data_IF_199797349072
#
_entry.id   IF_199797349072
#
_cell.length_a   1.000
_cell.length_b   1.000
_cell.length_c   1.000
_cell.angle_alpha   90.00
_cell.angle_beta   90.00
_cell.angle_gamma   90.00
#
_symmetry.space_group_name_H-M   'P 1'
#
loop_
_entity.id
_entity.type
_entity.pdbx_description
1 polymer ?
#
# COMPACT_ATOMS: atom_id res chain seq x y z
N UNK A 1 -17.59 -9.05 5.28
CA UNK A 1 -16.81 -8.42 4.07
C UNK A 1 -16.44 -6.58 4.16
N UNK A 2 -18.08 -6.25 3.87
CA UNK A 2 -17.76 -4.99 4.22
C UNK A 2 -17.00 -4.33 5.46
N UNK A 3 -17.52 -4.89 6.73
CA UNK A 3 -16.95 -4.43 7.89
C UNK A 3 -15.17 -4.43 8.15
N UNK A 4 -14.57 -5.39 7.47
CA UNK A 4 -13.41 -5.56 7.21
C UNK A 4 -12.71 -4.40 6.62
N UNK A 5 -13.51 -4.42 5.53
CA UNK A 5 -12.78 -2.98 4.32
C UNK A 5 -13.13 -2.11 5.12
N UNK A 6 -14.16 -1.72 5.84
CA UNK A 6 -14.19 -0.24 6.51
C UNK A 6 -13.30 -0.06 7.43
N UNK A 7 -12.82 -1.31 8.11
CA UNK A 7 -11.76 -0.97 9.28
C UNK A 7 -10.49 -0.74 8.87
N UNK A 8 -10.34 -1.19 7.24
CA UNK A 8 -8.89 -0.96 7.00
C UNK A 8 -8.72 0.24 6.39
N UNK A 9 -10.00 0.82 5.55
CA UNK A 9 -9.83 1.92 5.59
C UNK A 9 -10.25 2.89 6.04
N UNK A 10 -10.56 2.73 7.25
CA UNK A 10 -10.60 3.80 8.71
C UNK A 10 -9.24 3.71 9.26
N UNK A 11 -8.81 2.98 9.44
CA UNK A 11 -6.81 3.00 10.06
C UNK A 11 -6.30 4.12 8.75
N UNK A 12 -6.52 3.68 7.40
CA UNK A 12 -5.82 4.05 6.34
C UNK A 12 -6.21 6.22 6.22
N UNK A 13 -7.42 6.17 6.61
CA UNK A 13 -7.78 7.71 6.73
C UNK A 13 -7.30 8.19 8.46
N UNK A 14 -7.29 7.35 9.24
CA UNK A 14 -7.02 8.05 10.56
C UNK A 14 -5.75 7.64 10.59
N UNK A 15 -4.90 6.91 10.31
CA UNK A 15 -3.55 6.96 10.93
C UNK A 15 -2.59 7.85 9.81
N UNK A 16 -3.12 7.87 8.29
CA UNK A 16 -2.49 8.25 7.37
C UNK A 16 -2.55 9.13 6.58
N UNK A 17 -3.75 9.65 6.87
CA UNK A 17 -4.32 10.89 5.81
C UNK A 17 -3.40 11.95 5.39
N UNK A 18 -2.95 12.52 6.51
CA UNK A 18 -1.99 13.60 6.60
C UNK A 18 -0.69 12.90 5.37
N UNK A 19 -0.04 12.41 6.06
CA UNK A 19 1.60 11.98 5.36
C UNK A 19 1.01 11.21 3.64
N UNK A 20 0.02 10.37 3.32
CA UNK A 20 -0.16 9.95 2.22
C UNK A 20 -0.81 11.20 1.33
N UNK A 21 -1.73 12.50 2.01
CA UNK A 21 -2.05 13.61 1.25
C UNK A 21 -0.83 14.21 0.83
N UNK A 22 -0.19 14.21 2.01
CA UNK A 22 0.73 15.25 1.44
C UNK A 22 2.04 14.21 0.57
N UNK A 23 2.58 13.39 0.24
CA UNK A 23 3.01 12.65 -0.39
C UNK A 23 2.25 12.54 -2.06
N UNK A 24 1.30 12.16 -2.08
CA UNK A 24 0.12 12.38 -3.26
C UNK A 24 0.10 13.95 -3.99
N UNK A 25 0.33 14.92 -3.59
CA UNK A 25 0.30 16.71 -3.41
C UNK A 25 2.10 16.29 -4.31
N UNK A 26 2.67 16.48 -3.31
CA UNK A 26 4.36 16.37 -2.92
C UNK A 26 4.94 15.60 -4.53
N UNK A 27 4.73 14.46 -4.69
CA UNK A 27 4.83 13.48 -5.94
C UNK A 27 4.16 14.51 -7.20
N UNK A 28 2.88 14.85 -7.40
CA UNK A 28 2.54 15.10 -8.18
C UNK A 28 2.87 16.54 -8.58
N UNK A 29 3.08 17.38 -8.01
CA UNK A 29 3.69 18.74 -7.80
C UNK A 29 4.66 18.90 -8.17
N UNK A 30 5.69 18.00 -7.72
CA UNK A 30 7.19 17.70 -8.29
C UNK A 30 7.06 17.03 -10.01
N UNK A 31 6.30 16.18 -10.41
CA UNK A 31 5.92 15.79 -11.50
C UNK A 31 5.81 16.94 -12.24
N UNK A 32 4.86 18.07 -11.99
CA UNK A 32 4.74 19.26 -13.04
C UNK A 32 5.79 20.32 -13.19
N UNK A 33 6.38 20.52 -11.95
CA UNK A 33 7.50 21.50 -11.94
C UNK A 33 8.64 20.97 -12.45
N UNK A 34 8.82 20.15 -12.28
CA UNK A 34 10.34 19.35 -13.13
C UNK A 34 9.95 18.77 -14.63
N UNK A 35 8.56 18.49 -15.06
CA UNK A 35 8.57 17.94 -16.37
C UNK A 35 9.26 16.70 -16.17
N UNK A 36 8.69 15.97 -14.95
CA UNK A 36 9.16 14.62 -15.10
C UNK A 36 8.35 13.27 -14.96
N UNK A 37 7.92 13.17 -16.08
CA UNK A 37 7.19 11.37 -16.10
C UNK A 37 7.15 10.09 -14.96
N UNK A 38 8.02 10.14 -14.95
CA UNK A 38 9.04 9.04 -13.79
C UNK A 38 8.08 9.32 -12.60
N UNK A 39 8.22 10.17 -11.81
CA UNK A 39 7.79 10.67 -11.06
C UNK A 39 5.95 10.01 -10.64
N UNK A 40 5.19 10.32 -11.87
CA UNK A 40 3.92 10.15 -11.52
C UNK A 40 3.78 8.55 -11.47
N UNK A 41 4.41 7.60 -12.48
CA UNK A 41 4.99 6.32 -12.36
C UNK A 41 5.46 5.94 -10.89
N UNK A 42 6.27 6.36 -10.25
CA UNK A 42 6.64 6.04 -9.32
C UNK A 42 5.19 6.21 -8.15
N UNK A 43 4.76 7.66 -8.07
CA UNK A 43 3.30 7.23 -7.21
C UNK A 43 3.10 6.14 -7.01
N UNK A 44 2.56 5.54 -8.47
CA UNK A 44 1.47 3.98 -8.43
C UNK A 44 2.13 3.12 -7.69
N UNK A 45 3.52 2.73 -7.64
CA UNK A 45 4.09 1.99 -6.98
C UNK A 45 4.13 2.51 -5.24
N UNK A 46 4.00 3.45 -4.99
CA UNK A 46 3.69 4.06 -3.32
C UNK A 46 2.99 3.72 -3.39
N UNK A 47 1.55 3.93 -3.93
CA UNK A 47 0.29 3.84 -3.40
C UNK A 47 -0.02 2.73 -3.04
N UNK A 48 0.72 1.54 -4.12
CA UNK A 48 0.70 -0.28 -3.82
C UNK A 48 1.18 -0.34 -2.29
N UNK A 49 2.71 0.13 -1.95
CA UNK A 49 3.09 0.20 -0.39
C UNK A 49 2.29 0.33 0.29
N UNK A 50 1.51 1.56 0.27
CA UNK A 50 0.66 2.41 1.61
C UNK A 50 -0.41 1.08 1.59
N UNK A 51 -0.61 0.62 0.65
CA UNK A 51 -1.74 -0.35 0.88
C UNK A 51 -1.63 -1.74 1.70
N UNK A 52 -0.24 -2.33 1.13
CA UNK A 52 1.07 -3.14 2.75
C UNK A 52 1.09 -2.92 3.98
N UNK A 53 0.80 -1.27 4.05
CA UNK A 53 1.27 -0.74 5.97
C UNK A 53 0.00 -0.96 6.76
N UNK A 54 -1.69 -1.62 5.83
CA UNK A 54 -2.09 -1.81 7.14
C UNK A 54 -1.99 -3.02 7.34
N UNK A 55 -1.19 -4.28 6.87
CA UNK A 55 -0.69 -5.35 8.20
C UNK A 55 0.23 -5.31 8.76
N UNK A 56 1.05 -4.24 8.71
CA UNK A 56 1.79 -3.23 10.13
C UNK A 56 1.11 -3.12 10.97
N UNK A 57 0.03 -2.39 10.78
CA UNK A 57 -0.82 -1.74 11.89
C UNK A 57 -1.98 -3.61 12.30
N UNK A 58 -2.03 -4.61 11.57
CA UNK A 58 -2.84 -5.78 11.79
C UNK A 58 -1.96 -6.36 13.15
N UNK A 59 -0.79 -6.48 12.83
CA UNK A 59 0.23 -7.26 13.76
C UNK A 59 0.53 -6.23 14.76
N UNK A 60 0.62 -4.95 14.83
CA UNK A 60 0.67 -4.31 15.92
C UNK A 60 -0.23 -4.38 16.67
N UNK A 61 -1.25 -4.47 16.43
CA UNK A 61 -2.77 -4.61 16.70
C UNK A 61 -3.40 -6.34 17.56
N UNK A 62 -2.76 -6.86 17.50
CA UNK A 62 -2.82 -8.22 17.49
C UNK A 62 -4.13 -9.08 16.96
N UNK A 63 -4.33 -8.44 15.55
CA UNK A 63 -5.85 -8.34 14.74
C UNK A 63 -5.66 -9.72 14.73
N UNK A 64 -4.96 -10.45 14.24
CA UNK A 64 -5.01 -12.24 14.05
C UNK A 64 -5.25 -13.02 15.20
N UNK A 65 -5.34 -12.75 16.57
CA UNK A 65 -6.20 -13.10 17.66
C UNK A 65 -7.47 -12.61 17.62
N UNK A 66 -7.90 -11.71 17.49
CA UNK A 66 -9.07 -10.99 17.66
C UNK A 66 -10.14 -11.64 15.88
N UNK A 67 -9.54 -11.23 15.56
CA UNK A 67 -10.46 -12.21 14.31
C UNK A 67 -11.21 -13.51 14.18
N UNK A 68 -9.79 -14.26 14.92
CA UNK A 68 -10.26 -15.84 15.45
C UNK A 68 -11.84 -15.86 16.04
N UNK A 69 -12.15 -14.74 17.03
CA UNK A 69 -13.45 -14.99 17.62
C UNK A 69 -14.55 -14.10 16.66
N UNK A 70 -13.92 -14.01 15.79
CA UNK A 70 -15.25 -13.50 15.06
C UNK A 70 -15.99 -14.28 13.77
N UNK A 71 -17.24 -14.05 13.21
CA UNK A 71 -17.17 -15.27 12.07
C UNK A 71 -17.19 -14.67 10.96
N UNK A 72 -15.67 -14.78 10.62
CA UNK A 72 -15.32 -14.41 9.72
C UNK A 72 -13.84 -15.57 9.08
N UNK A 73 -14.29 -15.91 7.18
CA UNK A 73 -13.36 -16.69 7.38
C UNK A 73 -12.16 -16.34 6.88
N UNK A 74 -11.00 -16.86 7.20
CA UNK A 74 -9.41 -16.38 6.63
C UNK A 74 -9.54 -15.65 5.13
N UNK A 75 -9.81 -16.77 4.44
CA UNK A 75 -9.88 -16.61 3.00
C UNK A 75 -10.77 -14.59 3.09
N UNK A 76 -11.76 -14.37 3.58
CA UNK A 76 -12.40 -13.23 3.27
C UNK A 76 -11.58 -12.43 4.04
N UNK A 77 -10.78 -12.49 5.12
CA UNK A 77 -9.84 -11.50 5.84
C UNK A 77 -8.54 -11.04 4.58
N UNK A 78 -7.80 -12.35 3.98
CA UNK A 78 -6.96 -12.05 2.63
C UNK A 78 -8.11 -11.32 1.98
N UNK A 79 -8.91 -11.56 1.02
CA UNK A 79 -9.75 -11.04 0.06
C UNK A 79 -9.71 -9.63 0.21
N UNK A 80 -10.23 -9.52 1.55
CA UNK A 80 -10.36 -7.71 1.74
C UNK A 80 -8.66 -6.71 1.50
N UNK A 81 -8.15 -7.01 1.91
CA UNK A 81 -6.56 -7.01 1.73
C UNK A 81 -6.00 -6.74 0.65
N UNK A 82 -6.46 -8.42 -0.43
CA UNK A 82 -6.24 -7.91 -1.89
C UNK A 82 -7.05 -6.74 -2.55
N UNK A 83 -8.24 -6.94 -2.37
CA UNK A 83 -9.30 -5.52 -2.95
C UNK A 83 -9.37 -4.61 -2.49
N UNK A 84 -8.35 -3.71 -1.42
CA UNK A 84 -8.00 -2.85 -0.99
C UNK A 84 -6.59 -2.56 -1.77
N UNK A 85 -5.85 -2.97 -1.71
CA UNK A 85 -4.29 -3.36 -2.43
C UNK A 85 -4.49 -3.39 -3.96
N UNK A 86 -6.02 -3.67 -4.50
CA UNK A 86 -6.33 -3.10 -5.80
C UNK A 86 -6.77 -1.83 -6.01
N UNK A 87 -7.43 -1.27 -5.37
CA UNK A 87 -8.22 0.29 -5.24
C UNK A 87 -7.52 1.17 -4.90
N UNK A 88 -6.21 0.78 -4.22
CA UNK A 88 -5.31 1.72 -3.94
C UNK A 88 -4.42 1.67 -5.24
N UNK A 89 -3.85 0.81 -5.71
CA UNK A 89 -3.44 1.20 -7.39
C UNK A 89 -4.22 1.52 -8.23
N UNK A 90 -5.29 1.45 -8.56
CA UNK A 90 -6.57 2.05 -9.08
C UNK A 90 -6.54 3.65 -8.97
N UNK A 91 -6.29 3.88 -7.47
CA UNK A 91 -6.18 5.37 -7.12
C UNK A 91 -5.17 5.85 -7.73
N UNK A 92 -4.10 5.52 -7.35
CA UNK A 92 -2.24 5.69 -7.74
C UNK A 92 -2.38 5.75 -9.63
N UNK A 93 -3.19 5.27 -10.08
CA UNK A 93 -2.78 4.96 -11.79
C UNK A 93 -4.18 6.43 -12.14
N UNK A 94 -5.09 6.71 -11.55
CA UNK A 94 -5.97 7.73 -12.08
C UNK A 94 -5.18 9.03 -11.55
N UNK A 95 -4.51 8.92 -10.46
CA UNK A 95 -3.73 10.33 -10.10
C UNK A 95 -2.30 10.27 -11.21
N UNK A 96 -1.52 9.52 -11.26
CA UNK A 96 -0.42 9.33 -12.46
C UNK A 96 -1.12 9.82 -13.69
N UNK A 97 -2.13 9.06 -14.39
CA UNK A 97 -2.83 10.02 -15.76
C UNK A 97 -2.79 11.47 -15.71
N UNK A 98 -3.54 11.51 -14.73
CA UNK A 98 -3.85 13.24 -14.05
C UNK A 98 -2.49 14.01 -14.08
N UNK A 99 -1.30 13.25 -13.31
CA UNK A 99 -0.33 14.17 -13.36
C UNK A 99 0.85 14.21 -14.66
N UNK A 100 0.72 13.00 -15.38
CA UNK A 100 1.04 13.35 -17.08
C UNK A 100 -0.15 13.92 -17.76
N UNK A 101 -1.55 13.94 -17.51
CA UNK A 101 -1.67 15.18 -18.42
C UNK A 101 -1.65 16.54 -18.18
N UNK A 102 -1.43 16.98 -16.81
CA UNK A 102 -1.09 18.11 -16.28
C UNK A 102 0.07 18.71 -16.60
N UNK A 103 1.30 17.96 -16.80
CA UNK A 103 2.16 18.20 -17.22
C UNK A 103 2.45 18.65 -18.42
N UNK A 104 1.72 18.26 -19.74
CA UNK A 104 1.76 18.91 -20.68
C UNK A 104 2.94 17.97 -21.48
N UNK A 105 3.38 16.85 -21.00
CA UNK A 105 4.36 16.08 -21.84
C UNK A 105 3.75 14.70 -22.63
N UNK A 106 2.78 15.20 -23.62
CA UNK A 106 2.49 14.40 -24.36
C UNK A 106 3.16 13.69 -25.73
N UNK A 107 4.17 12.41 -25.49
CA UNK A 107 4.67 12.24 -26.67
C UNK A 107 3.51 11.26 -27.34
N UNK A 108 2.86 10.22 -26.69
CA UNK A 108 1.76 9.78 -27.27
C UNK A 108 0.79 9.05 -26.01
N UNK A 109 -0.02 8.92 -25.79
CA UNK A 109 -1.87 8.88 -25.05
C UNK A 109 -0.79 7.32 -24.96
N UNK A 110 -1.02 6.68 -26.09
CA UNK A 110 -0.96 4.98 -25.44
C UNK A 110 0.10 4.22 -25.08
N UNK A 111 1.63 5.20 -25.57
CA UNK A 111 2.89 4.95 -24.66
C UNK A 111 2.77 5.15 -22.61
N UNK A 112 2.42 6.09 -22.78
CA UNK A 112 1.89 6.93 -21.05
C UNK A 112 0.58 5.73 -20.76
N UNK A 113 -0.16 5.39 -21.20
CA UNK A 113 -1.32 4.43 -20.92
C UNK A 113 -0.85 2.80 -20.77
N UNK A 114 0.13 2.46 -21.54
CA UNK A 114 0.85 1.34 -21.61
C UNK A 114 2.12 1.31 -20.19
N UNK A 115 2.64 2.28 -20.03
CA UNK A 115 3.11 2.30 -19.26
C UNK A 115 2.96 2.61 -17.92
N UNK A 116 2.05 3.00 -17.04
CA UNK A 116 1.08 3.13 -16.24
C UNK A 116 0.43 1.99 -15.91
N UNK A 117 -0.02 1.02 -17.00
CA UNK A 117 -0.69 -0.55 -16.92
C UNK A 117 0.55 -1.29 -16.32
N UNK A 118 1.55 -1.05 -16.88
CA UNK A 118 3.01 -1.90 -16.51
C UNK A 118 3.64 -1.83 -15.64
N UNK A 119 2.99 -0.60 -14.80
CA UNK A 119 3.94 -0.41 -13.66
C UNK A 119 2.78 -0.83 -12.28
N UNK A 120 1.42 -0.52 -12.41
CA UNK A 120 0.45 -0.79 -11.74
C UNK A 120 0.39 -2.18 -11.82
N UNK A 121 0.91 -3.09 -12.65
CA UNK A 121 0.51 -4.41 -12.70
C UNK A 121 2.05 -5.21 -11.85
N UNK A 122 3.55 -4.55 -12.53
CA UNK A 122 3.98 -4.71 -11.69
C UNK A 122 3.98 -4.41 -9.31
N UNK A 123 3.55 -3.07 -9.36
CA UNK A 123 2.95 -2.94 -8.40
C UNK A 123 1.89 -4.02 -7.61
N UNK A 124 1.19 -4.67 -8.32
CA UNK A 124 0.28 -5.80 -7.35
C UNK A 124 0.49 -6.65 -7.21
N UNK A 125 2.10 -7.30 -8.78
CA UNK A 125 2.59 -8.13 -8.15
C UNK A 125 3.21 -8.21 -6.74
N UNK A 126 4.43 -6.98 -6.75
CA UNK A 126 5.29 -6.73 -5.60
C UNK A 126 3.79 -7.26 -4.15
N UNK A 127 2.73 -6.17 -4.09
CA UNK A 127 1.81 -6.08 -2.97
C UNK A 127 1.40 -8.13 -2.84
N UNK A 128 1.23 -8.70 -4.11
CA UNK A 128 0.20 -10.02 -4.13
C UNK A 128 2.18 -10.75 -3.03
N UNK A 129 3.07 -10.67 -3.91
CA UNK A 129 4.53 -11.28 -3.07
C UNK A 129 4.56 -10.96 -1.73
N UNK A 130 4.43 -9.42 -1.41
CA UNK A 130 4.63 -8.70 0.09
C UNK A 130 3.96 -9.93 1.21
N UNK A 131 2.16 -10.19 0.62
CA UNK A 131 1.28 -10.38 1.25
C UNK A 131 1.35 -12.10 2.27
N UNK A 132 1.76 -12.97 1.48
CA UNK A 132 2.23 -14.05 2.05
C UNK A 132 3.60 -13.99 3.49
N UNK A 133 4.20 -13.16 3.00
CA UNK A 133 5.59 -12.71 3.24
C UNK A 133 5.30 -11.97 4.71
N UNK A 134 4.83 -11.29 5.22
CA UNK A 134 3.84 -10.53 6.03
C UNK A 134 3.45 -11.63 7.02
N UNK A 135 2.34 -12.39 6.65
CA UNK A 135 1.94 -13.41 7.18
C UNK A 135 2.60 -14.31 7.88
N UNK A 136 3.36 -15.41 7.13
CA UNK A 136 4.09 -16.35 7.58
C UNK A 136 5.50 -15.95 8.31
N UNK A 137 6.16 -14.34 8.16
CA UNK A 137 7.06 -13.88 9.43
C UNK A 137 6.69 -12.72 10.00
N UNK A 138 5.20 -11.87 10.03
CA UNK A 138 4.99 -11.31 11.15
C UNK A 138 6.07 -10.05 11.24
N UNK A 139 5.83 -8.96 10.17
CA UNK A 139 7.43 -7.86 10.59
C UNK A 139 7.64 -7.45 12.37
N UNK A 140 6.46 -7.10 12.86
CA UNK A 140 6.71 -7.08 14.28
C UNK A 140 7.57 -8.24 15.14
N UNK A 141 6.60 -9.52 14.78
CA UNK A 141 7.44 -10.99 15.71
C UNK A 141 8.88 -10.81 15.44
N UNK A 142 9.31 -10.76 13.90
CA UNK A 142 10.74 -10.94 13.58
C UNK A 142 11.33 -9.57 14.67
N UNK A 143 10.86 -8.34 14.62
CA UNK A 143 11.91 -7.63 15.43
C UNK A 143 11.75 -7.64 17.19
N UNK A 144 10.28 -7.67 17.35
CA UNK A 144 10.83 -8.17 18.88
C UNK A 144 11.21 -9.42 19.08
N UNK A 145 11.47 -10.65 18.33
CA UNK A 145 12.34 -11.50 18.46
C UNK A 145 14.18 -11.53 18.73
N UNK A 146 14.06 -10.53 17.64
CA UNK A 146 15.72 -9.99 17.91
C UNK A 146 16.04 -9.37 19.35
N UNK A 147 15.04 -8.13 19.48
CA UNK A 147 15.34 -7.41 20.72
C UNK A 147 15.37 -8.96 21.85
N UNK A 148 14.23 -9.44 21.76
CA UNK A 148 14.69 -10.70 23.13
C UNK A 148 16.03 -11.37 23.15
N UNK A 149 16.62 -11.55 22.19
CA UNK A 149 17.49 -12.63 22.06
C UNK A 149 18.63 -11.61 22.48
N UNK A 150 18.92 -10.11 22.39
CA UNK A 150 20.00 -9.75 22.51
C UNK A 150 19.86 -9.07 23.44
N UNK A 151 18.57 -9.10 24.63
CA UNK A 151 18.53 -8.22 26.09
C UNK A 151 19.91 -9.71 26.51
N UNK A 152 20.47 -9.88 27.43
CA UNK A 152 21.25 -10.02 28.47
C UNK A 152 20.33 -10.19 29.02
N UNK A 153 20.06 -11.73 29.91
CA UNK A 153 19.57 -11.74 31.37
C UNK A 153 20.50 -10.89 32.05
N UNK A 154 20.44 -9.81 33.11
CA UNK A 154 20.98 -9.14 33.71
C UNK A 154 20.21 -9.76 35.05
N UNK A 155 20.91 -10.97 35.31
CA UNK A 155 20.92 -11.51 36.54
C UNK A 155 20.55 -10.77 38.14
#
# INVERSE_FOLDING_TARGET
MKGLLCKDWAILVNSYKKNFLIMVVLYLGMAVCLHMDYLCYALVAVCGVYASSTMNFDDSAHWDTYARTLPVTPGQVVGCKYLLGLLFTLFGSVCAAVGIFLAGQYTDVLEAAFSILVIAAFSLLLFAVNMPFSYKFGAVRAAVSYTHLTLPTIA
#
